data_IF_914516633095
#
_entry.id   IF_914516633095
#
_cell.length_a   1.000
_cell.length_b   1.000
_cell.length_c   1.000
_cell.angle_alpha   90.00
_cell.angle_beta   90.00
_cell.angle_gamma   90.00
#
_symmetry.space_group_name_H-M   'P 1'
#
loop_
_entity.id
_entity.type
_entity.pdbx_description
1 polymer ?
#
# COMPACT_ATOMS: atom_id res chain seq x y z
N UNK A 1 72.01 -4.52 16.47
CA UNK A 1 71.53 -3.45 16.39
C UNK A 1 70.90 -3.24 15.03
N UNK A 2 69.58 -3.72 15.25
CA UNK A 2 68.39 -2.90 14.06
C UNK A 2 68.50 -3.13 12.75
N UNK A 3 68.16 -3.72 11.46
CA UNK A 3 66.68 -3.46 11.87
C UNK A 3 65.86 -5.30 10.72
N UNK A 4 64.55 -5.77 10.80
CA UNK A 4 64.32 -6.74 10.33
C UNK A 4 62.95 -5.78 9.40
N UNK A 5 63.19 -5.55 7.94
CA UNK A 5 62.30 -5.20 7.23
C UNK A 5 61.04 -6.17 6.85
N UNK A 6 59.86 -6.46 7.48
CA UNK A 6 58.65 -6.68 7.60
C UNK A 6 57.85 -5.87 6.07
N UNK A 7 57.92 -6.53 4.86
CA UNK A 7 56.98 -5.96 4.00
C UNK A 7 55.42 -6.45 4.49
N UNK A 8 54.71 -6.08 5.17
CA UNK A 8 53.44 -6.03 5.49
C UNK A 8 52.56 -5.58 3.51
N UNK A 9 52.17 -6.46 3.13
CA UNK A 9 51.44 -6.65 2.14
C UNK A 9 49.78 -6.35 2.65
N UNK A 10 49.17 -5.14 2.79
CA UNK A 10 48.16 -4.60 3.35
C UNK A 10 46.89 -5.05 1.81
N UNK A 11 46.27 -6.27 1.68
CA UNK A 11 45.18 -6.80 0.81
C UNK A 11 44.51 -5.61 0.95
N UNK A 12 44.00 -4.62 0.55
CA UNK A 12 42.65 -3.92 0.82
C UNK A 12 41.67 -4.50 0.03
N UNK A 13 41.05 -5.52 0.82
CA UNK A 13 39.89 -5.73 0.39
C UNK A 13 39.11 -5.16 0.42
N UNK A 14 38.55 -4.55 -0.99
CA UNK A 14 37.25 -3.62 -1.16
C UNK A 14 36.55 -4.59 -1.30
N UNK A 15 35.59 -4.71 -0.68
CA UNK A 15 34.28 -5.31 -0.61
C UNK A 15 33.86 -4.52 -1.30
N UNK A 16 33.31 -4.58 -2.15
CA UNK A 16 32.08 -3.77 -3.46
C UNK A 16 30.34 -5.12 -2.58
N UNK A 17 30.03 -4.56 -1.53
CA UNK A 17 29.16 -5.27 -1.34
C UNK A 17 27.85 -4.18 -1.81
N UNK A 18 27.57 -5.12 -2.82
CA UNK A 18 26.16 -4.95 -3.74
C UNK A 18 24.72 -4.08 -2.75
N UNK A 19 24.84 -3.14 -3.08
CA UNK A 19 23.64 -2.41 -2.16
C UNK A 19 22.98 -3.55 -1.69
N UNK A 20 22.58 -4.33 -0.72
CA UNK A 20 21.53 -5.57 -0.31
C UNK A 20 20.06 -4.25 -0.80
N UNK A 21 19.35 -4.85 -1.36
CA UNK A 21 18.43 -4.30 -2.52
C UNK A 21 17.15 -4.99 -1.39
N UNK A 22 16.67 -4.23 0.01
CA UNK A 22 16.09 -4.93 0.29
C UNK A 22 15.05 -4.82 0.06
N UNK A 23 13.66 -5.60 -0.21
CA UNK A 23 12.46 -5.31 -0.70
C UNK A 23 11.66 -4.53 0.36
N UNK A 24 10.98 -3.48 -0.42
CA UNK A 24 10.26 -2.74 -0.07
C UNK A 24 9.08 -3.15 1.51
N UNK A 25 9.33 -2.97 2.19
CA UNK A 25 8.33 -2.96 3.09
C UNK A 25 7.02 -2.76 2.85
N UNK A 26 5.56 -2.74 3.15
CA UNK A 26 4.70 -2.83 2.86
C UNK A 26 4.29 -1.20 3.03
N UNK A 27 4.37 -0.35 3.98
CA UNK A 27 4.38 0.78 4.35
C UNK A 27 4.86 1.71 3.16
N UNK A 28 6.52 1.52 2.85
CA UNK A 28 7.28 2.01 1.29
C UNK A 28 6.41 1.42 0.25
N UNK A 29 5.69 0.59 -0.09
CA UNK A 29 4.61 0.31 -0.83
C UNK A 29 3.70 1.31 -0.87
N UNK A 30 2.81 1.03 0.15
CA UNK A 30 1.75 2.17 0.35
C UNK A 30 2.37 3.73 0.05
N UNK A 31 3.18 4.24 0.38
CA UNK A 31 3.63 5.44 -0.22
C UNK A 31 4.11 5.54 -1.47
N UNK A 32 4.66 4.56 -1.74
CA UNK A 32 4.69 4.54 -3.64
C UNK A 32 3.43 4.53 -4.66
N UNK A 33 2.50 3.70 -3.59
CA UNK A 33 0.90 3.78 -4.32
C UNK A 33 0.48 5.53 -4.38
N UNK A 34 0.75 6.41 -3.51
CA UNK A 34 0.56 7.45 -3.10
C UNK A 34 0.76 8.43 -3.90
N UNK A 35 2.49 8.28 -4.23
CA UNK A 35 2.76 9.16 -4.95
C UNK A 35 2.55 8.22 -6.49
N UNK A 36 2.46 7.66 -7.17
CA UNK A 36 2.02 7.04 -7.87
C UNK A 36 1.13 7.76 -8.85
N UNK A 37 -0.26 7.25 -7.41
CA UNK A 37 -1.77 8.09 -7.80
C UNK A 37 -1.24 10.00 -8.47
N UNK A 38 -0.65 10.53 -7.45
CA UNK A 38 -0.37 12.11 -7.49
C UNK A 38 -0.28 11.96 -8.56
N UNK A 39 0.74 11.72 -9.32
CA UNK A 39 1.88 11.35 -10.15
C UNK A 39 0.86 11.18 -11.34
N UNK A 40 0.03 10.74 -11.29
CA UNK A 40 -1.23 9.99 -12.37
C UNK A 40 -0.53 8.81 -13.26
N UNK A 41 0.00 7.84 -12.37
CA UNK A 41 1.06 7.08 -12.83
C UNK A 41 0.59 5.55 -13.05
N UNK A 42 -0.79 4.94 -13.91
CA UNK A 42 -1.00 3.99 -13.55
C UNK A 42 -0.09 2.73 -13.87
N UNK A 43 0.98 2.92 -14.76
CA UNK A 43 2.11 2.17 -15.03
C UNK A 43 2.68 1.50 -13.85
N UNK A 44 3.17 2.50 -13.30
CA UNK A 44 4.00 2.27 -12.24
C UNK A 44 3.07 1.98 -10.85
N UNK A 45 1.98 2.30 -10.72
CA UNK A 45 0.74 1.71 -9.84
C UNK A 45 0.42 0.46 -9.90
N UNK A 46 0.41 -0.08 -10.92
CA UNK A 46 -0.03 -1.76 -11.41
C UNK A 46 0.73 -2.37 -11.39
N UNK A 47 2.42 -1.70 -11.10
CA UNK A 47 3.36 -2.53 -10.66
C UNK A 47 3.49 -2.93 -8.95
N UNK A 48 3.10 -2.21 -8.12
CA UNK A 48 2.70 -2.18 -7.18
C UNK A 48 2.00 -3.44 -6.46
N UNK A 49 1.29 -4.34 -7.65
CA UNK A 49 0.48 -4.99 -7.25
C UNK A 49 0.97 -6.54 -7.60
N UNK A 50 0.21 -7.24 -7.72
CA UNK A 50 0.49 -9.01 -7.70
C UNK A 50 0.44 -9.63 -8.68
N UNK A 51 1.37 -9.97 -9.55
CA UNK A 51 1.48 -10.05 -11.28
C UNK A 51 -0.11 -10.17 -11.26
N UNK A 52 -0.78 -11.38 -11.29
CA UNK A 52 -2.36 -11.83 -11.81
C UNK A 52 -3.48 -10.41 -11.98
N UNK A 53 -2.91 -9.22 -11.51
CA UNK A 53 -3.77 -7.93 -10.84
C UNK A 53 -3.22 -6.78 -11.97
N UNK A 54 -2.09 -7.08 -12.29
CA UNK A 54 -1.34 -5.90 -13.09
C UNK A 54 -2.35 -5.17 -13.93
N UNK A 55 -2.67 -5.86 -15.26
CA UNK A 55 -3.26 -5.68 -15.79
C UNK A 55 -4.70 -5.30 -16.01
N UNK A 56 -5.38 -5.83 -14.88
CA UNK A 56 -7.02 -5.32 -14.72
C UNK A 56 -7.01 -3.92 -13.69
N UNK A 57 -5.66 -3.86 -13.43
CA UNK A 57 -5.52 -2.56 -12.69
C UNK A 57 -5.19 -1.18 -13.81
N UNK A 58 -4.11 -1.89 -14.60
CA UNK A 58 -3.82 -1.15 -15.69
C UNK A 58 -5.46 -0.26 -16.87
N UNK A 59 -6.08 -1.63 -16.72
CA UNK A 59 -7.37 -1.53 -17.53
C UNK A 59 -8.31 -0.42 -17.16
N UNK A 60 -8.38 -0.85 -15.82
CA UNK A 60 -9.18 0.33 -14.50
C UNK A 60 -8.86 1.43 -14.55
N UNK A 61 -7.48 1.69 -15.15
CA UNK A 61 -6.74 3.03 -15.49
C UNK A 61 -6.61 3.86 -16.84
N UNK A 62 -7.73 2.96 -17.57
CA UNK A 62 -7.29 3.37 -19.47
C UNK A 62 -8.44 4.35 -19.93
N UNK A 63 -7.73 5.08 -20.44
CA UNK A 63 -9.08 6.27 -21.51
C UNK A 63 -10.32 5.48 -21.42
N UNK A 64 -10.17 4.62 -21.74
CA UNK A 64 -12.05 3.99 -22.11
C UNK A 64 -12.81 3.77 -20.82
N UNK A 65 -12.27 3.92 -19.65
CA UNK A 65 -12.66 4.16 -18.16
C UNK A 65 -12.97 5.24 -18.30
N UNK A 66 -14.66 6.33 -17.89
CA UNK A 66 -14.48 6.85 -17.25
C UNK A 66 -13.49 7.72 -16.51
N UNK A 67 -12.54 9.08 -16.45
CA UNK A 67 -11.27 9.16 -16.13
C UNK A 67 -11.62 9.83 -14.11
N UNK A 68 -13.01 10.02 -13.70
CA UNK A 68 -13.66 10.19 -12.97
C UNK A 68 -13.51 9.15 -11.99
N UNK A 69 -13.51 7.67 -12.16
CA UNK A 69 -13.76 6.70 -12.05
C UNK A 69 -12.50 5.85 -11.82
N UNK A 70 -11.29 6.25 -12.29
CA UNK A 70 -9.72 6.15 -12.03
C UNK A 70 -9.40 7.01 -11.40
N UNK A 71 -7.99 6.76 -11.43
CA UNK A 71 -6.49 7.18 -10.96
C UNK A 71 -6.49 8.77 -11.40
N UNK A 72 -7.08 9.46 -12.47
CA UNK A 72 -6.68 10.21 -12.95
C UNK A 72 -7.71 11.49 -12.53
N UNK A 73 -8.90 11.03 -11.88
CA UNK A 73 -9.29 11.48 -10.83
C UNK A 73 -8.62 12.79 -9.91
N UNK A 74 -7.86 11.55 -9.20
CA UNK A 74 -7.00 12.48 -7.97
C UNK A 74 -5.94 13.16 -8.53
N UNK A 75 -5.77 14.42 -7.92
CA UNK A 75 -5.03 15.50 -7.85
C UNK A 75 -3.64 15.19 -7.14
N UNK A 76 -4.13 15.05 -6.02
CA UNK A 76 -3.28 14.84 -5.27
C UNK A 76 -3.40 13.45 -3.74
N UNK A 77 -2.70 13.03 -3.69
CA UNK A 77 -2.52 12.16 -2.97
C UNK A 77 -1.28 12.05 -1.72
N UNK A 78 -1.69 11.21 -0.27
CA UNK A 78 -0.73 11.55 0.69
C UNK A 78 -1.55 10.52 1.63
N UNK A 79 -0.09 9.33 2.28
CA UNK A 79 -0.40 8.44 3.44
C UNK A 79 -0.47 8.94 4.55
N UNK A 80 -1.77 9.55 5.45
CA UNK A 80 -1.89 9.83 6.24
C UNK A 80 -1.43 9.39 7.77
N UNK A 81 -1.60 7.92 7.87
CA UNK A 81 -1.85 7.24 9.05
C UNK A 81 -1.86 6.15 8.19
N UNK A 82 -1.01 5.25 8.92
CA UNK A 82 -0.98 3.36 8.39
C UNK A 82 -0.93 2.65 9.75
N UNK A 83 -1.98 1.68 10.25
CA UNK A 83 -2.08 0.77 11.19
C UNK A 83 -1.93 -0.74 10.65
N UNK A 84 -0.86 -1.46 11.11
CA UNK A 84 -1.09 -2.85 10.89
C UNK A 84 -2.33 -3.56 11.83
N UNK A 85 -3.37 -4.73 11.03
CA UNK A 85 -3.69 -5.66 12.02
C UNK A 85 -3.65 -6.50 11.74
N UNK A 86 -3.80 -7.43 13.08
CA UNK A 86 -3.44 -8.70 13.38
C UNK A 86 -4.03 -9.61 12.32
N UNK A 87 -3.98 -10.79 11.70
CA UNK A 87 -4.69 -11.37 10.98
C UNK A 87 -5.95 -11.70 11.78
N UNK A 88 -5.94 -12.18 12.47
CA UNK A 88 -7.62 -12.33 13.11
C UNK A 88 -8.02 -11.03 12.64
N UNK A 89 -7.91 -9.59 13.46
CA UNK A 89 -8.67 -8.61 13.17
C UNK A 89 -8.98 -8.24 11.80
N UNK A 90 -8.07 -8.50 10.88
CA UNK A 90 -8.09 -8.00 9.45
C UNK A 90 -9.23 -9.49 9.01
N UNK A 91 -9.40 -10.29 9.63
CA UNK A 91 -10.10 -11.72 9.03
C UNK A 91 -11.77 -11.05 9.25
N UNK A 92 -12.22 -10.44 10.20
CA UNK A 92 -13.59 -9.77 10.40
C UNK A 92 -14.10 -9.18 9.49
N UNK A 93 -13.14 -8.16 8.93
CA UNK A 93 -13.02 -7.15 7.87
C UNK A 93 -13.54 -7.36 6.77
N UNK A 94 -12.16 -8.53 6.12
CA UNK A 94 -12.05 -9.11 4.99
C UNK A 94 -12.34 -10.85 4.85
N UNK A 95 -13.43 -11.32 4.86
CA UNK A 95 -13.67 -12.57 5.14
C UNK A 95 -12.95 -13.64 4.09
N UNK A 96 -12.68 -12.97 2.75
CA UNK A 96 -11.76 -13.76 1.72
C UNK A 96 -10.16 -13.87 2.29
N UNK A 97 -9.78 -13.21 3.75
CA UNK A 97 -8.22 -13.23 3.77
C UNK A 97 -7.79 -14.91 3.84
N UNK A 98 -8.46 -15.72 4.59
CA UNK A 98 -7.85 -16.94 4.53
C UNK A 98 -7.33 -17.66 2.87
N UNK A 99 -7.97 -16.74 2.05
CA UNK A 99 -7.65 -17.63 0.49
C UNK A 99 -6.02 -16.74 -0.09
N UNK A 100 -5.67 -16.17 1.01
CA UNK A 100 -4.48 -15.96 0.64
C UNK A 100 -3.29 -16.91 1.36
N UNK A 101 -3.69 -17.25 2.76
CA UNK A 101 -2.49 -18.07 3.53
C UNK A 101 -2.88 -19.48 2.54
N UNK A 102 -3.50 -19.54 2.00
CA UNK A 102 -3.43 -20.82 0.96
C UNK A 102 -2.18 -20.90 0.19
N UNK A 103 -2.28 -19.42 -0.15
CA UNK A 103 -1.12 -19.32 -1.65
C UNK A 103 0.36 -19.15 -1.13
N UNK A 104 0.41 -18.04 -0.04
CA UNK A 104 1.52 -17.58 0.38
C UNK A 104 2.42 -17.81 1.16
N UNK A 105 1.04 -18.46 2.66
CA UNK A 105 1.74 -18.95 4.08
C UNK A 105 1.09 -17.33 4.58
N UNK A 106 0.66 -17.28 5.56
CA UNK A 106 0.55 -16.20 6.49
C UNK A 106 1.72 -15.43 6.79
N UNK A 107 2.94 -15.86 7.30
CA UNK A 107 3.69 -15.30 7.44
C UNK A 107 4.39 -14.02 6.61
N UNK A 108 3.71 -14.43 5.04
CA UNK A 108 4.06 -13.65 3.93
C UNK A 108 2.75 -12.55 3.80
N UNK A 109 1.89 -12.91 4.69
CA UNK A 109 0.42 -11.73 4.53
C UNK A 109 0.78 -10.48 5.42
N UNK A 110 0.29 -9.40 5.26
CA UNK A 110 0.36 -8.23 5.93
C UNK A 110 -0.94 -7.59 5.91
N UNK A 111 -1.91 -7.21 6.56
CA UNK A 111 -2.63 -6.29 6.48
C UNK A 111 -2.71 -4.74 6.99
N UNK A 112 -3.14 -3.61 6.36
CA UNK A 112 -3.09 -2.55 6.87
C UNK A 112 -4.50 -1.97 6.47
N UNK A 113 -4.74 -1.19 7.83
CA UNK A 113 -5.70 -0.45 7.36
C UNK A 113 -5.21 0.92 7.38
N UNK A 114 -5.73 2.05 6.61
CA UNK A 114 -4.85 2.68 6.07
C UNK A 114 -5.80 4.28 6.14
N UNK A 115 -5.68 5.91 5.84
CA UNK A 115 -5.61 6.65 6.13
C UNK A 115 -5.30 7.56 4.85
N UNK A 116 -5.71 8.09 3.57
CA UNK A 116 -4.91 8.87 2.70
C UNK A 116 -5.40 9.77 2.58
N UNK A 117 -5.10 11.15 2.04
CA UNK A 117 -5.97 12.35 1.78
C UNK A 117 -5.82 11.80 0.44
N UNK A 118 -6.81 12.73 -0.35
CA UNK A 118 -6.87 12.90 -1.81
C UNK A 118 -7.46 14.20 -1.94
N UNK A 119 -7.15 14.81 -3.00
CA UNK A 119 -8.12 15.99 -3.55
C UNK A 119 -8.39 15.33 -4.90
N UNK A 120 -10.05 15.74 -5.29
CA UNK A 120 -10.10 15.26 -6.41
C UNK A 120 -10.61 15.88 -7.26
N UNK A 121 -10.92 15.85 -8.60
CA UNK A 121 -11.55 16.87 -9.46
C UNK A 121 -13.27 16.43 -9.16
N UNK A 122 -13.64 15.23 -8.90
CA UNK A 122 -15.13 15.53 -9.17
C UNK A 122 -15.33 13.84 -7.75
N UNK A 123 -15.58 14.58 -6.59
CA UNK A 123 -16.34 13.14 -5.60
C UNK A 123 -17.18 11.77 -6.43
N UNK A 124 -16.42 10.63 -5.91
CA UNK A 124 -17.15 9.45 -6.24
C UNK A 124 -17.35 8.68 -4.85
N UNK A 125 -18.26 7.63 -4.71
CA UNK A 125 -18.34 6.39 -3.41
C UNK A 125 -17.13 5.90 -3.08
N UNK A 126 -15.84 6.06 -3.95
CA UNK A 126 -14.30 6.02 -3.58
C UNK A 126 -13.55 6.74 -3.47
N UNK A 127 -13.42 7.70 -4.12
CA UNK A 127 -12.50 8.95 -4.24
C UNK A 127 -13.16 10.06 -3.84
N UNK A 128 -13.28 10.73 -2.21
CA UNK A 128 -13.51 11.64 -1.55
C UNK A 128 -12.31 12.59 -1.54
N UNK A 129 -12.95 14.39 -1.60
CA UNK A 129 -12.01 15.17 -1.26
C UNK A 129 -11.88 14.58 0.20
N UNK A 130 -10.32 15.07 0.92
CA UNK A 130 -10.16 15.44 2.43
C UNK A 130 -9.39 13.63 2.55
N UNK A 131 -9.77 12.80 3.82
CA UNK A 131 -9.85 11.48 4.20
C UNK A 131 -10.50 10.34 3.65
N UNK A 132 -9.55 9.10 3.35
CA UNK A 132 -10.12 8.22 2.75
C UNK A 132 -9.66 6.92 3.33
N UNK A 133 -10.68 6.06 3.31
CA UNK A 133 -9.66 4.93 3.99
C UNK A 133 -9.77 3.65 3.55
N UNK A 134 -9.14 2.63 3.65
CA UNK A 134 -8.75 1.85 2.73
C UNK A 134 -8.69 0.15 4.12
N UNK A 135 -8.62 -1.12 3.52
CA UNK A 135 -7.90 -2.10 4.07
C UNK A 135 -7.21 -2.80 3.16
N UNK A 136 -5.92 -2.99 3.16
CA UNK A 136 -4.89 -3.38 2.47
C UNK A 136 -4.15 -3.99 2.40
N UNK A 137 -4.59 -5.38 1.61
CA UNK A 137 -3.94 -6.66 1.96
C UNK A 137 -2.70 -6.79 1.20
N UNK A 138 -1.22 -7.05 1.91
CA UNK A 138 -0.65 -6.96 1.23
C UNK A 138 0.64 -8.92 1.09
N UNK A 139 0.77 -8.96 -0.45
CA UNK A 139 1.76 -10.89 -0.14
C UNK A 139 2.75 -10.77 -0.31
N UNK A 140 3.74 -11.31 -0.25
CA UNK A 140 5.11 -11.40 -0.58
C UNK A 140 5.16 -12.62 -2.22
N UNK A 141 5.84 -11.40 -3.07
CA UNK A 141 5.69 -12.14 -3.94
C UNK A 141 7.25 -12.25 -4.77
N UNK A 142 7.44 -13.13 -5.22
CA UNK A 142 8.66 -13.12 -5.59
C UNK A 142 10.04 -12.83 -4.27
N UNK A 143 9.63 -12.63 -3.35
CA UNK A 143 10.60 -12.19 -2.33
C UNK A 143 9.77 -10.65 -2.27
N UNK A 144 9.01 -9.86 -2.51
CA UNK A 144 8.65 -8.15 -2.77
C UNK A 144 7.50 -8.24 -2.00
N UNK A 145 6.81 -7.25 -1.19
CA UNK A 145 5.67 -7.16 -0.89
C UNK A 145 4.64 -6.62 -1.80
N UNK A 146 3.73 -7.13 -1.99
CA UNK A 146 2.44 -6.35 -3.24
C UNK A 146 1.36 -6.59 -3.30
N UNK A 147 0.48 -5.41 -3.28
CA UNK A 147 -0.89 -5.09 -3.14
C UNK A 147 -1.59 -6.76 -4.25
N UNK A 148 -2.35 -7.26 -2.70
CA UNK A 148 -3.04 -8.26 -3.07
C UNK A 148 -4.70 -7.86 -3.66
N UNK A 149 -4.94 -6.55 -2.58
CA UNK A 149 -6.39 -6.26 -2.60
C UNK A 149 -6.39 -4.99 -1.79
N UNK A 150 -7.35 -4.18 -2.34
CA UNK A 150 -7.72 -2.69 -1.65
C UNK A 150 -8.84 -3.11 -1.69
N UNK A 151 -9.80 -2.52 -0.26
CA UNK A 151 -10.78 -2.03 -0.37
C UNK A 151 -11.19 -1.06 0.81
N UNK A 152 -12.33 -0.17 0.21
CA UNK A 152 -12.89 0.87 1.47
C UNK A 152 -13.31 0.19 2.09
N UNK A 153 -12.45 0.71 3.42
CA UNK A 153 -12.87 0.09 5.20
C UNK A 153 -14.31 0.20 5.15
N UNK A 154 -14.79 -0.62 6.18
CA UNK A 154 -15.88 -0.29 6.92
C UNK A 154 -15.63 0.53 7.92
N UNK A 155 -15.40 1.74 7.76
CA UNK A 155 -15.24 2.32 9.02
C UNK A 155 -15.79 2.38 10.87
N UNK A 156 -17.15 2.07 10.58
CA UNK A 156 -18.44 2.22 11.40
C UNK A 156 -17.89 0.97 12.52
N UNK A 157 -17.38 -0.34 11.73
CA UNK A 157 -17.46 -1.43 12.24
C UNK A 157 -16.23 -1.36 12.80
N UNK A 158 -14.75 -0.80 12.50
CA UNK A 158 -13.64 -0.55 12.76
C UNK A 158 -13.71 0.01 13.79
N UNK A 159 -14.61 1.21 13.79
CA UNK A 159 -14.60 1.92 14.57
C UNK A 159 -14.86 1.18 16.60
N UNK A 160 -16.34 0.70 15.39
CA UNK A 160 -17.04 -0.05 17.22
C UNK A 160 -16.39 -1.21 17.55
N UNK A 161 -15.25 -1.98 16.81
CA UNK A 161 -14.38 -2.89 16.70
C UNK A 161 -13.20 -2.61 18.34
N UNK A 162 -12.83 -1.24 18.55
CA UNK A 162 -11.68 -0.34 18.42
C UNK A 162 -10.41 -0.42 17.88
N UNK A 163 -10.71 -1.08 16.68
CA UNK A 163 -9.71 -0.82 15.93
C UNK A 163 -9.73 0.21 14.79
N UNK A 164 -10.25 1.76 15.22
CA UNK A 164 -10.13 2.94 14.19
C UNK A 164 -9.07 4.09 14.91
N UNK A 165 -8.41 4.93 13.89
CA UNK A 165 -7.45 5.75 14.26
C UNK A 165 -8.37 6.96 15.43
N UNK A 166 -9.23 6.90 15.85
CA UNK A 166 -9.87 7.60 16.71
C UNK A 166 -9.93 9.09 16.28
N UNK A 167 -9.76 9.19 14.77
CA UNK A 167 -9.77 10.65 13.72
C UNK A 167 -11.67 10.90 13.77
N UNK A 168 -11.90 12.19 13.80
CA UNK A 168 -13.42 12.48 13.83
C UNK A 168 -13.69 12.92 12.42
N UNK A 169 -12.68 12.62 11.06
CA UNK A 169 -13.32 12.34 9.97
C UNK A 169 -13.37 10.79 9.23
N UNK A 170 -12.66 9.74 10.69
CA UNK A 170 -12.88 8.29 10.43
C UNK A 170 -14.22 8.56 10.94
N UNK A 171 -14.95 9.25 11.74
CA UNK A 171 -16.12 8.94 11.75
C UNK A 171 -17.45 8.93 11.03
N UNK A 172 -17.32 9.80 10.55
CA UNK A 172 -18.23 10.87 9.40
C UNK A 172 -18.05 10.14 7.99
N UNK A 173 -17.05 9.66 7.72
CA UNK A 173 -16.46 8.59 6.64
C UNK A 173 -17.27 7.69 5.36
N UNK A 174 -18.33 7.32 6.31
CA UNK A 174 -19.09 6.64 6.12
C UNK A 174 -20.52 6.83 4.80
N UNK A 175 -21.02 8.03 6.02
CA UNK A 175 -22.16 8.99 5.82
C UNK A 175 -21.50 10.33 4.38
N UNK A 176 -20.48 10.43 4.63
CA UNK A 176 -19.62 11.31 3.54
C UNK A 176 -19.71 10.57 2.00
N UNK A 177 -19.27 9.34 2.26
CA UNK A 177 -19.36 8.29 0.98
C UNK A 177 -20.89 8.26 0.30
N UNK A 178 -21.86 8.07 1.17
CA UNK A 178 -23.30 7.32 0.61
C UNK A 178 -23.95 8.49 0.04
N UNK A 179 -23.50 9.81 0.54
CA UNK A 179 -24.12 11.15 -0.22
C UNK A 179 -23.31 11.77 -1.03
N UNK A 180 -22.88 11.16 -1.82
CA UNK A 180 -22.11 11.43 -3.02
C UNK A 180 -23.15 11.20 -4.64
N UNK A 181 -23.17 11.89 -5.13
CA UNK A 181 -24.02 12.20 -6.16
C UNK A 181 -23.45 11.98 -7.07
#
# INVERSE_FOLDING_TARGET
MKQMMSFAIVIGSFFCFPPLLYADTPLQVMQKGTKYIADDNPVLYSKLWVRSMQNAVLFHHSDNIRHQDTLHNVTSSSLVKAKKLSFQKAAAYIPRLSQYVSKVGKENIAVYYIAVRYKVKKENPYQLNGMNYFLQVFVKEQGKWKIAESVVAPTEQIIRNGDGFRMKEEKEYGNRRENVK
#
